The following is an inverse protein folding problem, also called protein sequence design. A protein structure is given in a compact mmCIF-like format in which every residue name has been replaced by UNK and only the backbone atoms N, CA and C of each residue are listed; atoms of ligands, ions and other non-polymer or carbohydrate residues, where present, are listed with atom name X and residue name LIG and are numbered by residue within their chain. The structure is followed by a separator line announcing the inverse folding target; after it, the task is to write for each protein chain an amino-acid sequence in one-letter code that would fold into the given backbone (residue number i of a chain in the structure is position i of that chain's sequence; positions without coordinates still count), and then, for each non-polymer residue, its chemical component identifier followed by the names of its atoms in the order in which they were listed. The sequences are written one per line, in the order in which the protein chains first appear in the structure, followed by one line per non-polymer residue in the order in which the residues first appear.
data_IF_947091290079
#
_entry.id   IF_947091290079
#
_cell.length_a   1.000
_cell.length_b   1.000
_cell.length_c   1.000
_cell.angle_alpha   90.00
_cell.angle_beta   90.00
_cell.angle_gamma   90.00
#
_symmetry.space_group_name_H-M   'P 1'
#
loop_
_entity.id
_entity.type
_entity.pdbx_description
1 polymer ?
#
# COMPACT_ATOMS: atom_id res chain seq x y z
N UNK A 1 6.80 -34.46 -11.86
CA UNK A 1 8.18 -33.79 -12.90
C UNK A 1 7.35 -32.52 -12.68
N UNK A 2 8.17 -31.65 -11.64
CA UNK A 2 7.97 -30.87 -10.99
C UNK A 2 8.50 -29.18 -11.81
N UNK A 3 7.33 -28.81 -12.73
CA UNK A 3 7.64 -27.88 -13.78
C UNK A 3 8.02 -26.55 -13.02
N UNK A 4 9.07 -25.71 -13.21
CA UNK A 4 9.49 -24.32 -12.66
C UNK A 4 8.43 -23.09 -12.69
N UNK A 5 8.24 -22.47 -11.97
CA UNK A 5 7.25 -21.04 -12.18
C UNK A 5 7.50 -20.44 -13.37
N UNK A 6 8.32 -20.79 -13.73
CA UNK A 6 9.43 -19.74 -15.30
C UNK A 6 8.74 -20.62 -16.11
N UNK A 7 8.64 -21.87 -16.38
CA UNK A 7 8.43 -23.19 -17.58
C UNK A 7 6.91 -23.17 -17.99
N UNK A 8 6.05 -22.69 -16.56
CA UNK A 8 4.36 -22.51 -16.29
C UNK A 8 4.28 -21.20 -16.94
N UNK A 9 4.93 -19.98 -16.60
CA UNK A 9 4.51 -18.73 -16.91
C UNK A 9 4.84 -18.86 -18.41
N UNK A 10 5.49 -19.93 -19.12
CA UNK A 10 5.45 -19.49 -20.37
C UNK A 10 4.78 -20.48 -20.91
N UNK A 11 4.16 -21.52 -20.33
CA UNK A 11 3.36 -22.18 -21.31
C UNK A 11 2.04 -21.45 -20.84
N UNK A 12 1.60 -20.75 -20.28
CA UNK A 12 0.74 -19.78 -20.05
C UNK A 12 0.84 -18.54 -21.10
N UNK A 13 1.73 -17.71 -20.84
CA UNK A 13 2.28 -17.09 -22.41
C UNK A 13 1.96 -17.69 -23.56
N UNK A 14 2.10 -18.84 -24.29
CA UNK A 14 2.10 -19.53 -25.29
C UNK A 14 1.05 -20.55 -25.89
N UNK A 15 0.18 -20.57 -24.59
CA UNK A 15 -1.10 -21.32 -24.48
C UNK A 15 -1.83 -20.53 -25.12
N UNK A 16 -2.90 -20.62 -26.03
CA UNK A 16 -4.13 -19.73 -26.53
C UNK A 16 -4.78 -19.70 -25.28
N UNK A 17 -5.93 -18.85 -25.28
CA UNK A 17 -7.19 -18.46 -24.28
C UNK A 17 -7.84 -20.11 -24.42
N UNK A 18 -7.99 -21.35 -23.86
CA UNK A 18 -8.73 -22.27 -24.02
C UNK A 18 -9.24 -22.52 -22.80
N UNK A 19 -10.56 -23.38 -22.71
CA UNK A 19 -10.83 -23.90 -21.37
C UNK A 19 -10.38 -24.94 -21.01
N UNK A 20 -9.37 -25.78 -21.27
CA UNK A 20 -8.15 -26.82 -21.03
C UNK A 20 -6.88 -26.00 -20.04
N UNK A 21 -6.93 -24.62 -20.24
CA UNK A 21 -5.92 -23.94 -19.39
C UNK A 21 -6.40 -23.06 -18.36
N UNK A 22 -7.49 -23.09 -18.26
CA UNK A 22 -8.28 -22.09 -16.90
C UNK A 22 -7.96 -22.93 -15.58
N UNK A 23 -8.41 -24.00 -15.69
CA UNK A 23 -7.71 -25.15 -13.99
C UNK A 23 -6.53 -25.00 -13.72
N UNK A 24 -5.28 -25.15 -14.75
CA UNK A 24 -3.94 -24.54 -14.54
C UNK A 24 -3.86 -23.27 -14.00
N UNK A 25 -4.32 -22.46 -14.59
CA UNK A 25 -3.95 -21.06 -14.43
C UNK A 25 -4.53 -20.74 -12.83
N UNK A 26 -6.14 -21.18 -12.69
CA UNK A 26 -5.98 -20.86 -11.28
C UNK A 26 -5.53 -21.32 -10.37
N UNK A 27 -4.95 -22.95 -10.44
CA UNK A 27 -4.17 -23.40 -9.52
C UNK A 27 -3.02 -22.60 -9.21
N UNK A 28 -2.38 -22.27 -10.09
CA UNK A 28 -1.08 -20.99 -9.61
C UNK A 28 -1.15 -19.76 -9.55
N UNK A 29 -2.25 -18.89 -9.23
CA UNK A 29 -3.35 -18.19 -9.35
C UNK A 29 -3.63 -17.91 -7.77
N UNK A 30 -4.15 -19.69 -7.03
CA UNK A 30 -4.00 -19.75 -5.83
C UNK A 30 -2.16 -19.94 -4.91
N UNK A 31 -1.86 -20.01 -6.00
CA UNK A 31 -0.12 -20.33 -5.05
C UNK A 31 0.66 -18.46 -5.23
N UNK A 32 -0.49 -17.76 -5.48
CA UNK A 32 0.42 -16.29 -6.03
C UNK A 32 1.15 -15.39 -6.93
N UNK A 33 1.14 -16.94 -8.24
CA UNK A 33 1.92 -16.50 -9.34
C UNK A 33 1.00 -15.50 -9.79
N UNK A 34 1.99 -14.33 -10.15
CA UNK A 34 1.66 -13.09 -10.48
C UNK A 34 1.12 -13.28 -12.11
N UNK A 35 2.20 -13.63 -12.86
CA UNK A 35 1.41 -14.05 -14.24
C UNK A 35 0.00 -14.96 -14.66
N UNK A 36 -0.16 -15.83 -13.66
CA UNK A 36 -1.55 -16.14 -13.44
C UNK A 36 -2.77 -15.25 -13.11
N UNK A 37 -2.53 -14.81 -11.82
CA UNK A 37 -3.34 -14.05 -11.30
C UNK A 37 -3.64 -12.54 -12.86
N UNK A 38 -2.47 -12.26 -13.14
CA UNK A 38 -2.72 -11.11 -14.49
C UNK A 38 -3.67 -11.93 -15.65
N UNK A 39 -3.53 -12.75 -16.06
CA UNK A 39 -4.20 -13.77 -16.96
C UNK A 39 -5.46 -13.76 -16.55
N UNK A 40 -5.68 -14.31 -15.34
CA UNK A 40 -7.02 -14.63 -14.91
C UNK A 40 -8.12 -13.23 -14.78
N UNK A 41 -7.62 -12.68 -14.45
CA UNK A 41 -8.55 -10.92 -14.81
C UNK A 41 -8.42 -10.14 -16.08
N UNK A 42 -7.45 -10.57 -16.85
CA UNK A 42 -7.43 -9.85 -18.01
C UNK A 42 -8.49 -10.83 -19.42
N UNK A 43 -8.10 -12.33 -19.00
CA UNK A 43 -8.94 -13.00 -19.95
C UNK A 43 -10.05 -13.89 -19.62
N UNK A 44 -10.23 -14.16 -18.25
CA UNK A 44 -11.28 -14.77 -17.68
C UNK A 44 -11.98 -13.82 -16.25
N UNK A 45 -11.90 -12.61 -16.66
CA UNK A 45 -12.74 -11.74 -15.44
C UNK A 45 -14.10 -12.11 -15.59
N UNK A 46 -14.76 -12.46 -16.65
CA UNK A 46 -16.07 -12.38 -16.14
C UNK A 46 -16.59 -14.33 -15.73
N UNK A 47 -15.30 -14.88 -15.86
CA UNK A 47 -15.65 -16.21 -15.20
C UNK A 47 -15.95 -15.70 -13.57
N UNK A 48 -17.20 -16.83 -13.29
CA UNK A 48 -17.11 -17.09 -12.17
C UNK A 48 -16.67 -16.95 -10.61
N UNK A 49 -15.02 -18.36 -11.21
CA UNK A 49 -13.93 -17.95 -9.98
C UNK A 49 -12.86 -16.86 -10.04
N UNK A 50 -12.83 -16.51 -10.92
CA UNK A 50 -11.55 -15.32 -10.94
C UNK A 50 -12.07 -14.36 -10.52
N UNK A 51 -13.27 -14.01 -9.75
CA UNK A 51 -13.00 -12.66 -8.42
C UNK A 51 -12.90 -13.18 -7.20
N UNK A 52 -13.63 -14.23 -7.05
CA UNK A 52 -12.98 -15.32 -5.45
C UNK A 52 -11.56 -15.46 -5.30
N UNK A 53 -10.97 -15.85 -6.42
CA UNK A 53 -9.77 -16.12 -6.24
C UNK A 53 -8.77 -14.47 -5.94
N UNK A 54 -9.28 -13.65 -6.73
CA UNK A 54 -8.95 -12.69 -6.74
C UNK A 54 -8.70 -11.88 -5.02
N UNK A 55 -10.11 -12.04 -4.60
CA UNK A 55 -10.14 -11.75 -3.63
C UNK A 55 -10.00 -12.27 -2.27
N UNK A 56 -9.27 -13.61 -1.70
CA UNK A 56 -8.63 -14.74 -1.60
C UNK A 56 -7.43 -13.85 -1.33
N UNK A 57 -6.87 -14.19 -2.65
CA UNK A 57 -5.60 -13.53 -2.42
C UNK A 57 -5.26 -12.05 -1.83
N UNK A 58 -6.34 -11.25 -1.98
CA UNK A 58 -6.10 -10.18 -1.72
C UNK A 58 -6.35 -9.97 -0.14
N UNK A 59 -7.42 -10.53 0.57
CA UNK A 59 -7.23 -10.94 1.81
C UNK A 59 -6.03 -11.03 2.43
N UNK A 60 -5.24 -12.33 2.06
CA UNK A 60 -3.59 -12.65 2.18
C UNK A 60 -2.35 -11.65 2.36
N UNK A 61 -3.08 -10.37 1.59
CA UNK A 61 -2.26 -9.35 1.58
C UNK A 61 -1.49 -8.96 0.26
N UNK A 62 -1.67 -10.15 -0.63
CA UNK A 62 -1.41 -10.57 -2.12
C UNK A 62 -1.03 -8.86 -2.87
N UNK A 63 0.04 -8.11 -2.74
CA UNK A 63 0.23 -7.16 -3.48
C UNK A 63 -0.63 -7.13 -4.85
N UNK A 64 -0.40 -7.85 -5.82
CA UNK A 64 -0.53 -7.82 -6.99
C UNK A 64 -2.17 -8.47 -7.06
N UNK A 65 -2.70 -9.12 -5.97
CA UNK A 65 -4.18 -9.28 -6.13
C UNK A 65 -5.14 -8.50 -6.01
N UNK A 66 -4.35 -7.44 -4.62
CA UNK A 66 -4.91 -6.24 -4.14
C UNK A 66 -5.36 -5.04 -5.44
N UNK A 67 -3.84 -4.62 -6.27
CA UNK A 67 -3.82 -4.02 -7.36
C UNK A 67 -5.15 -4.42 -8.60
N UNK A 68 -5.22 -5.97 -8.60
CA UNK A 68 -6.03 -6.26 -9.77
C UNK A 68 -7.17 -5.94 -9.20
N UNK A 69 -7.73 -6.32 -8.16
CA UNK A 69 -9.07 -5.96 -7.19
C UNK A 69 -9.51 -5.03 -7.76
N UNK A 70 -9.06 -4.02 -7.24
CA UNK A 70 -9.21 -2.08 -7.70
C UNK A 70 -9.31 -2.07 -8.71
N UNK A 71 -8.39 -2.43 -9.83
CA UNK A 71 -8.42 -1.85 -11.42
C UNK A 71 -9.66 -2.61 -12.04
N UNK A 72 -9.96 -3.88 -11.75
CA UNK A 72 -10.80 -4.87 -12.67
C UNK A 72 -12.22 -4.73 -12.25
N UNK A 73 -12.21 -4.85 -10.52
CA UNK A 73 -13.98 -5.18 -9.76
C UNK A 73 -13.85 -3.64 -8.68
N UNK A 74 -13.31 -2.65 -8.74
CA UNK A 74 -13.57 -1.38 -8.00
C UNK A 74 -14.85 -1.15 -7.64
N UNK A 75 -15.90 -1.27 -8.75
CA UNK A 75 -17.06 -1.21 -8.25
C UNK A 75 -18.07 -2.39 -7.77
N UNK A 76 -17.18 -3.48 -7.29
CA UNK A 76 -17.44 -5.00 -6.55
C UNK A 76 -17.91 -3.85 -5.51
N UNK A 77 -19.19 -4.00 -4.84
CA UNK A 77 -19.44 -4.05 -3.24
C UNK A 77 -18.57 -4.67 -2.19
N UNK A 78 -17.87 -5.67 -2.33
CA UNK A 78 -16.60 -6.24 -1.71
C UNK A 78 -15.27 -5.54 -1.84
N UNK A 79 -14.94 -5.50 -2.70
CA UNK A 79 -13.88 -5.03 -3.30
C UNK A 79 -12.97 -3.51 -1.90
N UNK A 80 -13.76 -2.53 -1.98
CA UNK A 80 -13.79 -1.34 -0.73
C UNK A 80 -13.45 -2.01 1.06
N UNK A 81 -14.16 -2.71 1.31
CA UNK A 81 -13.93 -3.54 2.11
C UNK A 81 -12.78 -3.91 2.51
N UNK A 82 -12.29 -4.99 1.90
CA UNK A 82 -11.21 -5.86 1.59
C UNK A 82 -10.03 -5.19 2.14
N UNK A 83 -10.19 -3.90 0.77
CA UNK A 83 -8.95 -3.12 1.09
C UNK A 83 -8.81 -2.55 2.18
N UNK A 84 -10.10 -1.67 2.61
CA UNK A 84 -10.28 -1.09 4.35
C UNK A 84 -9.79 -1.73 5.30
N UNK A 85 -10.25 -3.22 5.41
CA UNK A 85 -9.40 -4.01 6.10
C UNK A 85 -7.86 -4.08 6.13
N UNK A 86 -7.44 -4.46 5.02
CA UNK A 86 -6.01 -4.84 5.06
C UNK A 86 -5.03 -3.28 5.32
N UNK A 87 -5.85 -2.13 5.13
CA UNK A 87 -5.20 -0.65 5.76
C UNK A 87 -5.30 -0.51 6.98
N UNK A 88 -6.16 -1.03 7.41
CA UNK A 88 -6.73 -0.82 8.85
C UNK A 88 -5.36 -1.84 9.92
N UNK A 89 -4.90 -2.85 9.39
CA UNK A 89 -3.87 -3.86 9.18
C UNK A 89 -2.52 -3.49 8.95
N UNK A 90 -2.22 -2.08 8.59
CA UNK A 90 -0.99 -1.47 7.75
C UNK A 90 -0.64 -1.95 7.07
N UNK A 91 -1.13 -2.62 6.11
CA UNK A 91 -0.79 -3.22 4.56
C UNK A 91 -0.77 -1.98 3.80
N UNK A 92 1.02 -1.54 3.38
CA UNK A 92 0.99 0.01 2.76
C UNK A 92 0.36 -0.62 1.17
N UNK A 93 0.44 -1.61 0.67
CA UNK A 93 -0.45 -1.46 -0.95
C UNK A 93 -1.86 -1.41 -0.63
N UNK A 94 -2.66 -1.82 0.36
CA UNK A 94 -4.02 -1.51 1.13
C UNK A 94 -3.94 0.34 0.76
N UNK A 95 -3.66 0.58 2.07
CA UNK A 95 -3.42 1.93 2.13
C UNK A 95 -2.99 3.23 1.41
N UNK A 96 -2.05 2.78 0.07
CA UNK A 96 -1.55 3.23 -0.74
C UNK A 96 -2.90 3.31 -2.17
N UNK A 97 -3.42 2.06 -2.44
CA UNK A 97 -4.72 1.81 -2.76
C UNK A 97 -5.73 2.49 -2.61
N UNK A 98 -6.51 2.40 -1.26
CA UNK A 98 -7.18 3.45 -0.72
C UNK A 98 -7.10 4.95 -1.33
N UNK A 99 -6.35 5.54 -0.78
CA UNK A 99 -5.39 6.91 -1.21
C UNK A 99 -5.74 7.22 -2.18
N UNK A 100 -5.26 6.37 -3.46
CA UNK A 100 -5.60 6.64 -4.67
C UNK A 100 -6.70 6.39 -5.57
N UNK A 101 -7.77 5.47 -5.41
CA UNK A 101 -8.49 4.92 -5.49
C UNK A 101 -9.86 5.38 -5.37
N UNK A 102 -10.19 5.38 -3.61
CA UNK A 102 -10.65 5.69 -2.71
C UNK A 102 -10.72 7.21 -1.42
N UNK A 103 -10.10 8.19 -2.34
CA UNK A 103 -9.89 8.99 -1.36
C UNK A 103 -10.59 10.08 -1.06
N UNK A 104 -11.76 10.13 -1.82
CA UNK A 104 -12.83 10.79 -1.23
C UNK A 104 -13.87 10.27 -0.29
N UNK A 105 -13.84 8.95 -0.12
CA UNK A 105 -14.33 8.00 1.00
C UNK A 105 -14.52 8.22 2.25
N UNK A 106 -15.00 8.91 3.07
CA UNK A 106 -15.31 9.36 4.45
C UNK A 106 -13.94 9.12 5.16
N UNK A 107 -14.26 7.50 4.93
CA UNK A 107 -13.23 6.43 6.06
C UNK A 107 -11.63 6.85 5.71
N UNK A 108 -11.42 7.09 4.23
CA UNK A 108 -10.14 6.68 4.38
C UNK A 108 -9.09 7.43 4.97
N UNK A 109 -9.32 8.73 5.02
CA UNK A 109 -8.59 10.04 6.27
C UNK A 109 -8.78 9.34 7.44
N UNK A 110 -9.71 8.67 7.84
CA UNK A 110 -9.37 8.21 9.39
C UNK A 110 -8.85 7.15 9.19
N UNK A 111 -8.60 6.16 8.67
CA UNK A 111 -7.64 4.65 8.46
C UNK A 111 -6.13 5.75 8.34
N UNK A 112 -5.91 6.06 7.30
CA UNK A 112 -4.73 6.74 7.08
C UNK A 112 -4.01 7.66 8.35
N UNK A 113 -5.15 8.44 9.07
CA UNK A 113 -4.80 9.40 10.50
C UNK A 113 -4.10 8.13 11.35
N UNK A 114 -4.86 7.13 11.41
CA UNK A 114 -4.97 6.18 12.50
C UNK A 114 -3.72 4.97 12.13
N UNK A 115 -3.99 4.74 11.33
CA UNK A 115 -2.23 4.16 11.05
C UNK A 115 -0.44 4.88 10.94
N UNK A 116 -0.87 6.01 10.45
CA UNK A 116 0.48 7.25 11.05
C UNK A 116 0.41 7.44 12.36
N UNK A 117 -0.40 7.46 13.07
CA UNK A 117 -0.59 7.60 14.40
C UNK A 117 0.25 6.32 15.09
N UNK A 118 0.10 4.70 14.57
CA UNK A 118 1.00 3.89 14.31
C UNK A 118 1.86 3.43 14.20
N UNK A 119 2.76 4.76 13.39
CA UNK A 119 4.06 5.09 12.95
C UNK A 119 4.10 4.36 11.73
N UNK A 120 2.92 3.75 10.95
CA UNK A 120 3.03 3.45 9.59
C UNK A 120 3.75 4.58 8.51
N UNK A 121 4.84 3.94 7.99
CA UNK A 121 5.80 4.40 7.29
C UNK A 121 4.53 4.88 6.15
N UNK A 122 4.18 4.43 4.95
CA UNK A 122 3.20 4.46 3.95
C UNK A 122 2.09 5.32 4.13
N UNK A 123 1.37 5.28 5.48
CA UNK A 123 0.51 6.30 5.82
C UNK A 123 0.99 7.70 6.38
N UNK A 124 2.08 7.74 6.80
CA UNK A 124 2.59 8.99 7.20
C UNK A 124 3.49 9.33 5.88
N UNK A 125 3.64 9.21 4.87
CA UNK A 125 3.89 9.05 3.46
C UNK A 125 2.68 10.16 3.05
N UNK A 126 1.47 9.65 2.55
CA UNK A 126 0.25 9.18 2.12
C UNK A 126 -0.46 10.66 2.37
N UNK A 127 -0.45 10.82 4.18
CA UNK A 127 -0.86 12.19 4.76
C UNK A 127 -0.23 13.27 4.09
N UNK A 128 1.26 13.28 4.23
CA UNK A 128 1.45 14.50 3.24
C UNK A 128 1.95 15.02 1.68
N UNK A 129 1.13 13.77 1.27
CA UNK A 129 1.14 14.27 -0.44
C UNK A 129 -0.40 14.70 -0.68
N UNK A 130 -1.29 13.81 -0.12
CA UNK A 130 -2.60 14.22 -0.38
C UNK A 130 -3.27 14.24 0.52
N UNK A 131 -3.49 14.78 1.77
CA UNK A 131 -3.92 15.62 3.21
C UNK A 131 -2.73 16.64 3.39
N UNK A 132 -2.31 17.30 3.02
CA UNK A 132 -1.52 18.66 3.55
C UNK A 132 -2.23 19.52 4.93
N UNK A 133 -3.20 19.83 3.49
CA UNK A 133 -3.79 21.05 4.53
C UNK A 133 -4.92 20.54 5.37
N UNK A 134 -4.87 18.92 5.98
CA UNK A 134 -6.01 18.78 6.63
C UNK A 134 -5.10 19.37 7.95
N UNK A 135 -6.43 19.73 9.06
CA UNK A 135 -5.28 20.54 10.34
C UNK A 135 -4.68 19.73 11.27
N UNK A 136 -4.99 18.28 11.04
CA UNK A 136 -4.15 17.11 11.91
C UNK A 136 -3.40 16.91 11.24
N UNK A 137 -2.61 17.01 10.12
CA UNK A 137 -1.76 15.97 9.66
C UNK A 137 -0.18 16.75 10.13
N UNK A 138 -0.05 18.08 10.09
CA UNK A 138 1.35 18.71 11.04
C UNK A 138 1.48 17.85 12.17
N UNK A 139 0.27 18.35 12.83
CA UNK A 139 0.13 17.42 14.03
C UNK A 139 0.62 16.01 14.18
N UNK A 140 0.07 15.41 13.71
CA UNK A 140 0.52 13.96 13.64
C UNK A 140 1.79 12.86 13.17
N UNK A 141 2.44 14.19 12.09
CA UNK A 141 3.75 14.57 12.31
C UNK A 141 4.74 14.50 12.87
N UNK A 142 4.74 15.57 13.35
CA UNK A 142 5.53 16.07 14.37
C UNK A 142 5.49 15.19 15.64
N UNK A 143 4.14 14.76 15.84
CA UNK A 143 4.30 13.32 17.02
C UNK A 143 4.80 12.33 17.03
N UNK A 144 4.99 12.18 15.96
CA UNK A 144 5.73 11.19 15.19
C UNK A 144 6.90 10.89 14.78
N UNK A 145 7.71 12.33 14.35
CA UNK A 145 8.93 12.51 14.59
C UNK A 145 9.43 12.78 16.05
N UNK A 146 8.59 13.52 17.25
CA UNK A 146 8.75 13.40 18.65
C UNK A 146 9.40 12.22 18.93
N UNK A 147 8.87 11.09 18.61
CA UNK A 147 8.95 9.76 19.05
C UNK A 147 10.50 8.61 18.07
N UNK A 148 10.62 9.54 17.75
CA UNK A 148 11.78 9.27 16.60
C UNK A 148 11.50 8.37 15.19
N UNK A 149 10.31 8.60 14.72
CA UNK A 149 9.94 8.09 13.32
C UNK A 149 10.61 8.91 12.08
N UNK A 150 11.47 8.10 11.75
CA UNK A 150 12.37 8.59 10.94
C UNK A 150 11.65 8.75 9.28
N UNK A 151 10.53 8.49 8.81
CA UNK A 151 9.72 8.94 8.26
C UNK A 151 8.85 10.61 7.81
N UNK A 152 8.36 10.60 9.21
CA UNK A 152 7.78 11.80 10.16
C UNK A 152 9.12 12.88 10.09
N UNK A 153 10.41 12.27 10.65
CA UNK A 153 11.17 13.42 9.88
C UNK A 153 11.47 13.28 8.90
N UNK A 154 11.48 12.76 8.40
CA UNK A 154 11.83 13.05 6.69
C UNK A 154 10.75 13.98 6.10
N UNK A 155 9.78 13.40 6.17
CA UNK A 155 8.57 14.42 5.81
C UNK A 155 8.21 15.88 6.43
N UNK A 156 8.70 16.01 7.56
CA UNK A 156 8.97 17.57 8.52
C UNK A 156 10.02 18.48 7.69
N UNK A 157 11.20 17.54 7.30
CA UNK A 157 12.25 18.16 6.74
C UNK A 157 11.72 18.68 5.31
N UNK A 158 11.56 18.28 4.82
CA UNK A 158 11.09 18.26 3.51
C UNK A 158 10.04 18.83 2.99
N UNK A 159 8.68 18.75 3.85
CA UNK A 159 7.14 19.55 3.38
C UNK A 159 7.05 20.55 4.43
N UNK A 160 7.65 20.82 5.49
CA UNK A 160 7.72 21.52 6.76
C UNK A 160 8.51 22.62 7.62
N UNK A 161 9.89 22.41 6.57
CA UNK A 161 10.99 23.17 7.01
C UNK A 161 11.22 24.53 7.38
N UNK A 162 10.00 25.22 6.68
CA UNK A 162 9.50 26.52 7.70
C UNK A 162 8.95 27.03 8.96
N UNK A 163 8.61 25.65 9.14
CA UNK A 163 7.59 25.53 10.43
C UNK A 163 8.52 25.71 11.61
N UNK A 164 8.76 26.46 12.63
CA UNK A 164 9.50 27.02 13.68
C UNK A 164 9.47 25.80 14.80
N UNK A 165 8.30 24.57 14.82
CA UNK A 165 9.02 23.70 15.33
C UNK A 165 9.70 22.77 14.47
N UNK A 166 9.79 22.33 13.10
CA UNK A 166 10.53 21.18 12.85
C UNK A 166 12.29 21.47 13.35
N UNK A 167 12.50 22.47 13.36
CA UNK A 167 13.83 22.31 13.56
C UNK A 167 14.03 21.91 15.24
N UNK A 168 12.90 22.24 15.82
CA UNK A 168 13.97 22.28 17.51
C UNK A 168 13.34 21.00 17.60
N UNK A 169 12.41 20.17 17.19
CA UNK A 169 12.49 18.58 16.91
C UNK A 169 13.35 17.67 16.03
N UNK A 170 13.91 18.20 15.48
CA UNK A 170 15.34 17.71 14.67
C UNK A 170 16.35 17.42 15.53
N UNK A 171 17.04 18.75 16.01
CA UNK A 171 17.74 19.18 17.20
C UNK A 171 17.62 18.07 18.44
N UNK A 172 16.44 17.80 18.92
CA UNK A 172 15.92 17.11 20.05
C UNK A 172 16.12 15.89 19.44
N UNK A 173 15.77 15.14 18.48
CA UNK A 173 15.90 13.90 18.05
C UNK A 173 17.71 13.26 17.83
N UNK A 174 18.16 14.69 17.19
CA UNK A 174 19.59 14.43 17.20
C UNK A 174 20.55 14.72 18.54
N UNK A 175 19.68 14.89 19.04
CA UNK A 175 20.63 15.39 21.14
C UNK A 175 20.48 14.05 21.42
N UNK A 176 18.97 13.37 21.06
CA UNK A 176 18.77 11.42 21.55
C UNK A 176 19.46 10.84 20.88
N UNK A 177 20.27 10.78 20.02
CA UNK A 177 21.42 9.94 19.52
C UNK A 177 20.56 9.68 18.51
N UNK A 178 19.42 9.83 17.27
CA UNK A 178 18.87 9.60 16.11
C UNK A 178 19.94 10.14 14.96
N UNK A 179 20.52 9.16 14.44
CA UNK A 179 21.55 9.49 13.70
C UNK A 179 20.54 10.18 12.54
N UNK A 180 19.61 9.44 11.73
CA UNK A 180 19.05 9.99 10.93
C UNK A 180 18.61 11.64 10.79
N UNK A 181 18.49 11.84 11.78
CA UNK A 181 18.16 13.53 12.81
C UNK A 181 19.50 13.98 12.54
N UNK A 182 20.42 13.52 13.53
CA UNK A 182 21.74 14.22 12.78
C UNK A 182 22.11 14.34 11.37
N UNK A 183 21.96 13.70 10.65
CA UNK A 183 22.29 13.59 9.41
C UNK A 183 21.24 15.13 8.77
N UNK A 184 20.19 14.59 8.85
CA UNK A 184 19.08 15.91 8.64
C UNK A 184 19.73 17.34 8.74
N UNK A 185 19.73 17.66 9.97
CA UNK A 185 20.07 18.97 10.67
C UNK A 185 21.66 19.44 9.99
N UNK A 186 22.49 18.69 9.51
CA UNK A 186 23.34 19.09 8.60
C UNK A 186 23.50 19.78 7.51
N UNK A 187 22.08 19.58 6.92
CA UNK A 187 21.66 20.01 5.86
C UNK A 187 20.49 21.54 5.97
N UNK A 188 19.98 21.18 6.92
CA UNK A 188 18.86 22.38 7.30
C UNK A 188 19.78 23.70 7.73
N UNK A 189 21.18 23.97 8.77
CA UNK A 189 21.93 24.84 8.58
C UNK A 189 22.75 24.80 7.45
#
# INVERSE_FOLDING_TARGET
MILYNEEIGLLVRHSGDNAQTLPIIQQLAHQGNRYAIERLVRHYGDNAQTLPIIQQLAHQGNRYAIERLVRHYGDNAQTLPIIQQLAHQGNSTAIDTLVRHYGDNAQTLAIIQQQAHQGNREAIRQLVIYYRDNPKTLAIIQQEAHQGNNQAIEQLVRHYGDNAQTLAIIQQQAHQGNRYAIKKLKKIN
#
